data_IF_933699711044
#
_entry.id   IF_933699711044
#
_cell.length_a   1.000
_cell.length_b   1.000
_cell.length_c   1.000
_cell.angle_alpha   90.00
_cell.angle_beta   90.00
_cell.angle_gamma   90.00
#
_symmetry.space_group_name_H-M   'P 1'
#
loop_
_entity.id
_entity.type
_entity.pdbx_description
1 polymer ?
#
# COMPACT_ATOMS: atom_id res chain seq x y z
N UNK A 1 4.77 -3.30 -54.11
CA UNK A 1 3.54 -3.28 -53.47
C UNK A 1 3.80 -3.98 -52.49
N UNK A 2 4.55 -5.66 -52.49
CA UNK A 2 4.52 -6.86 -51.06
C UNK A 2 5.15 -6.04 -50.06
N UNK A 3 6.65 -4.97 -50.35
CA UNK A 3 7.52 -4.46 -49.44
C UNK A 3 6.87 -3.49 -48.91
N UNK A 4 5.81 -2.30 -49.31
CA UNK A 4 4.93 -1.48 -48.96
C UNK A 4 4.05 -1.94 -47.81
N UNK A 5 2.92 -2.97 -47.97
CA UNK A 5 2.42 -3.54 -47.10
C UNK A 5 3.26 -4.14 -45.82
N UNK A 6 4.31 -4.40 -45.98
CA UNK A 6 4.79 -5.11 -45.09
C UNK A 6 5.58 -4.19 -43.97
N UNK A 7 5.66 -3.23 -44.80
CA UNK A 7 6.19 -1.62 -43.72
C UNK A 7 4.99 -1.18 -42.94
N UNK A 8 4.10 -0.89 -43.54
CA UNK A 8 2.85 -0.59 -43.21
C UNK A 8 2.39 -1.61 -41.70
N UNK A 9 2.21 -2.58 -41.75
CA UNK A 9 2.19 -3.52 -40.98
C UNK A 9 3.02 -3.53 -39.81
N UNK A 10 4.26 -3.86 -39.79
CA UNK A 10 5.58 -3.55 -39.15
C UNK A 10 5.08 -2.55 -38.46
N UNK A 11 5.01 -0.81 -39.00
CA UNK A 11 4.27 0.38 -38.21
C UNK A 11 3.44 0.10 -37.08
N UNK A 12 2.25 -0.62 -37.49
CA UNK A 12 1.02 -0.38 -37.07
C UNK A 12 1.30 -1.59 -35.74
N UNK A 13 1.82 -2.72 -36.20
CA UNK A 13 2.48 -3.37 -34.91
C UNK A 13 3.60 -2.47 -33.67
N UNK A 14 4.32 -2.03 -34.08
CA UNK A 14 5.18 -1.25 -33.41
C UNK A 14 4.51 -0.22 -32.78
N UNK A 15 3.46 0.51 -33.11
CA UNK A 15 2.52 1.31 -32.39
C UNK A 15 1.65 0.75 -31.32
N UNK A 16 1.00 -0.41 -31.71
CA UNK A 16 0.27 -1.22 -30.93
C UNK A 16 0.89 -1.94 -29.89
N UNK A 17 2.11 -2.20 -30.18
CA UNK A 17 3.09 -2.76 -28.94
C UNK A 17 3.70 -1.68 -28.17
N UNK A 18 3.36 -0.16 -28.25
CA UNK A 18 3.71 0.65 -27.12
C UNK A 18 2.38 1.00 -26.56
N UNK A 19 1.77 1.31 -27.20
CA UNK A 19 0.48 1.97 -26.54
C UNK A 19 -0.21 0.29 -25.57
N UNK A 20 -0.15 -0.64 -25.68
CA UNK A 20 -0.08 -2.16 -24.23
C UNK A 20 0.96 -2.40 -23.66
N UNK A 21 2.18 -1.63 -24.00
CA UNK A 21 3.37 -1.93 -23.55
C UNK A 21 2.95 -0.50 -22.38
N UNK A 22 2.78 0.49 -22.08
CA UNK A 22 2.58 1.54 -21.88
C UNK A 22 1.35 1.37 -20.87
N UNK A 23 0.69 0.83 -21.31
CA UNK A 23 -0.78 0.20 -20.63
C UNK A 23 -0.48 -0.45 -19.27
N UNK A 24 0.23 -2.07 -19.79
CA UNK A 24 0.43 -2.81 -18.94
C UNK A 24 1.41 -2.63 -17.68
N UNK A 25 2.69 -1.25 -17.98
CA UNK A 25 3.59 -0.45 -17.18
C UNK A 25 2.72 0.46 -15.93
N UNK A 26 1.79 1.14 -16.50
CA UNK A 26 0.86 1.77 -15.47
C UNK A 26 0.01 1.07 -14.34
N UNK A 27 -0.45 -0.10 -14.91
CA UNK A 27 -1.03 -0.97 -14.44
C UNK A 27 -0.35 -1.83 -13.20
N UNK A 28 0.68 -1.99 -13.33
CA UNK A 28 1.53 -2.68 -12.64
C UNK A 28 2.67 -1.87 -11.53
N UNK A 29 2.73 -0.36 -11.93
CA UNK A 29 3.33 0.35 -11.34
C UNK A 29 3.04 1.55 -10.26
N UNK A 30 1.87 1.99 -11.01
CA UNK A 30 0.46 2.32 -9.96
C UNK A 30 0.59 1.50 -8.87
N UNK A 31 -0.37 0.61 -8.38
CA UNK A 31 -0.27 -0.19 -7.09
C UNK A 31 0.91 -0.21 -6.40
N UNK A 32 1.95 -0.35 -6.75
CA UNK A 32 3.35 -0.54 -6.42
C UNK A 32 3.92 1.31 -5.99
N UNK A 33 3.69 1.96 -6.90
CA UNK A 33 3.81 3.58 -5.93
C UNK A 33 3.07 3.71 -5.44
N UNK A 34 1.74 3.61 -4.91
CA UNK A 34 0.54 3.75 -3.68
C UNK A 34 1.40 2.91 -2.35
N UNK A 35 1.45 1.91 -2.25
CA UNK A 35 2.12 0.81 -1.83
C UNK A 35 3.70 1.63 -0.91
N UNK A 36 4.67 2.40 -1.86
CA UNK A 36 5.83 2.78 -1.65
C UNK A 36 5.17 4.20 -0.66
N UNK A 37 4.28 5.13 -0.93
CA UNK A 37 3.98 6.26 -0.71
C UNK A 37 3.36 6.25 0.95
N UNK A 38 2.57 4.94 0.89
CA UNK A 38 1.88 4.41 2.06
C UNK A 38 3.40 4.45 2.99
N UNK A 39 4.02 3.92 2.86
CA UNK A 39 5.22 3.15 3.73
C UNK A 39 6.22 4.21 3.87
N UNK A 40 6.07 5.42 2.75
CA UNK A 40 6.88 5.92 3.29
C UNK A 40 6.04 7.34 4.50
N UNK A 41 4.85 7.44 4.09
CA UNK A 41 4.01 8.25 5.12
C UNK A 41 3.93 7.33 6.64
N UNK A 42 3.96 6.27 6.43
CA UNK A 42 4.02 5.37 7.90
C UNK A 42 5.70 5.43 8.59
N UNK A 43 6.86 5.95 7.76
CA UNK A 43 7.79 6.00 8.18
C UNK A 43 8.18 7.57 8.78
N UNK A 44 7.55 8.19 8.12
CA UNK A 44 7.44 9.61 8.59
C UNK A 44 6.80 9.62 9.68
N UNK A 45 5.81 8.77 10.20
CA UNK A 45 5.47 9.30 10.91
C UNK A 45 3.47 9.98 10.65
N UNK A 46 3.55 9.99 9.59
CA UNK A 46 1.87 10.96 9.02
C UNK A 46 1.35 9.81 8.58
N UNK A 47 1.64 8.30 8.26
CA UNK A 47 0.91 7.10 7.52
C UNK A 47 -0.48 7.40 8.27
N UNK A 48 -1.77 7.38 7.54
CA UNK A 48 -2.95 7.23 7.77
C UNK A 48 -3.15 5.39 7.59
N UNK A 49 -3.23 4.37 8.51
CA UNK A 49 -3.42 3.22 8.46
C UNK A 49 -4.95 2.55 8.44
N UNK A 50 -6.33 3.65 8.42
CA UNK A 50 -7.25 3.15 7.77
C UNK A 50 -7.05 2.97 6.71
N UNK A 51 -6.77 3.37 5.65
CA UNK A 51 -6.28 3.70 3.90
C UNK A 51 -6.04 2.00 4.17
N UNK A 52 -6.69 1.60 2.72
CA UNK A 52 -6.83 0.52 2.45
C UNK A 52 -6.31 0.20 0.81
N UNK A 53 -5.56 -0.92 0.06
CA UNK A 53 -5.59 -0.49 -1.28
C UNK A 53 -6.48 -1.26 -1.81
N UNK A 54 -7.07 -1.11 -2.88
CA UNK A 54 -8.47 -1.89 -3.67
C UNK A 54 -7.70 -2.63 -4.54
N UNK A 55 -8.36 -4.00 -4.29
CA UNK A 55 -7.67 -5.45 -5.14
C UNK A 55 -8.22 -5.32 -5.88
N UNK A 56 -8.39 -4.87 -7.43
CA UNK A 56 -8.92 -5.03 -8.74
C UNK A 56 -8.13 -6.04 -9.29
N UNK A 57 -6.46 -6.33 -8.49
CA UNK A 57 -5.98 -7.37 -9.68
C UNK A 57 -5.68 -8.81 -9.21
N UNK A 58 -5.92 -9.52 -9.86
CA UNK A 58 -6.00 -11.23 -9.72
C UNK A 58 -4.66 -11.68 -9.75
N UNK A 59 -3.78 -10.90 -10.29
CA UNK A 59 -2.44 -11.43 -10.23
C UNK A 59 -0.98 -11.54 -9.29
N UNK A 60 0.34 -11.46 -9.18
CA UNK A 60 0.96 -11.03 -8.18
C UNK A 60 0.50 -10.23 -7.56
N UNK A 61 0.48 -9.00 -8.40
CA UNK A 61 0.17 -7.44 -7.53
C UNK A 61 -1.36 -6.77 -7.18
N UNK A 62 -1.81 -8.10 -7.09
CA UNK A 62 -3.14 -7.88 -5.94
C UNK A 62 -3.09 -9.07 -5.12
N UNK A 63 -1.84 -10.11 -5.31
CA UNK A 63 -1.54 -11.01 -4.09
C UNK A 63 -0.93 -9.58 -3.06
N UNK A 64 0.11 -9.28 -3.60
CA UNK A 64 1.07 -7.88 -2.75
C UNK A 64 0.21 -6.70 -2.50
N UNK A 65 -0.91 -6.48 -3.19
CA UNK A 65 -1.67 -5.50 -2.02
C UNK A 65 -2.73 -6.45 -1.00
N UNK A 66 -2.99 -7.53 -1.17
CA UNK A 66 -3.70 -8.24 0.11
C UNK A 66 -2.92 -8.51 0.92
N UNK A 67 -1.86 -8.56 0.83
CA UNK A 67 -0.54 -8.85 1.66
C UNK A 67 -0.19 -7.93 2.48
N UNK A 68 -0.14 -6.50 1.59
CA UNK A 68 0.44 -5.29 2.40
C UNK A 68 -1.17 -4.81 2.99
N UNK A 69 -2.40 -5.11 2.94
CA UNK A 69 -3.49 -4.74 3.67
C UNK A 69 -3.41 -5.25 4.93
N UNK A 70 -3.26 -6.82 4.65
CA UNK A 70 -2.78 -7.36 5.92
C UNK A 70 -1.91 -7.06 7.07
N UNK A 71 -0.82 -6.40 6.72
CA UNK A 71 0.19 -6.21 7.48
C UNK A 71 0.11 -4.67 7.77
N UNK A 72 -0.25 -4.05 7.07
CA UNK A 72 -1.14 -2.46 7.60
C UNK A 72 -2.07 -2.45 8.81
N UNK A 73 -3.27 -3.55 8.76
CA UNK A 73 -4.25 -3.94 9.57
C UNK A 73 -3.18 -4.59 10.96
N UNK A 74 -2.56 -5.27 10.92
CA UNK A 74 -1.81 -5.75 11.88
C UNK A 74 -0.85 -4.89 12.87
N UNK A 75 -0.35 -3.91 11.97
CA UNK A 75 0.46 -3.04 12.25
C UNK A 75 -0.70 -1.70 13.44
N UNK A 76 -2.07 -1.52 12.59
CA UNK A 76 -3.05 -0.56 13.35
C UNK A 76 -3.37 -1.67 14.78
N UNK A 77 -3.15 -2.69 14.70
CA UNK A 77 -3.58 -3.56 15.60
C UNK A 77 -2.63 -3.34 17.16
N UNK A 78 -1.59 -3.51 16.30
CA UNK A 78 -0.48 -3.04 18.14
C UNK A 78 -0.36 -1.83 18.11
N UNK A 79 -0.51 -1.07 17.15
CA UNK A 79 -0.60 0.41 17.85
C UNK A 79 -1.81 0.99 18.70
N UNK A 80 -2.67 0.36 18.19
CA UNK A 80 -4.19 0.31 19.70
C UNK A 80 -3.85 -0.17 20.70
N UNK A 81 -3.06 -1.48 20.79
CA UNK A 81 -3.24 -2.29 22.26
C UNK A 81 -2.11 -1.50 23.06
N UNK A 82 -0.40 -0.66 22.14
CA UNK A 82 0.12 0.34 22.77
C UNK A 82 -0.28 1.10 23.53
N UNK A 83 -1.64 2.00 22.46
CA UNK A 83 -2.21 2.98 23.63
C UNK A 83 -3.28 2.32 24.45
N UNK A 84 -4.03 1.33 24.93
CA UNK A 84 -4.61 0.95 25.52
C UNK A 84 -3.56 0.50 26.79
N UNK A 85 -2.49 -0.24 26.86
CA UNK A 85 -1.45 -0.30 27.60
C UNK A 85 -0.87 1.05 28.53
N UNK A 86 -0.75 1.77 27.85
CA UNK A 86 -0.43 2.86 28.43
C UNK A 86 -1.32 3.98 29.04
N UNK A 87 -2.90 4.21 28.55
CA UNK A 87 -3.58 4.24 29.58
C UNK A 87 -3.76 3.46 30.76
N UNK A 88 -3.90 2.18 30.69
CA UNK A 88 -3.83 1.18 31.72
C UNK A 88 -2.78 1.89 32.81
N UNK A 89 -1.21 2.15 32.34
CA UNK A 89 0.05 2.38 33.27
C UNK A 89 -0.64 3.38 33.52
N UNK A 90 -1.19 4.44 33.44
CA UNK A 90 -1.40 5.73 33.57
C UNK A 90 -2.34 5.57 34.57
N UNK A 91 -3.28 5.02 34.73
CA UNK A 91 -4.14 4.88 35.65
C UNK A 91 -3.69 4.21 36.89
N UNK A 92 -2.93 3.23 36.55
CA UNK A 92 -2.47 2.51 37.69
C UNK A 92 -1.57 3.40 38.55
N UNK A 93 -0.84 4.35 37.76
CA UNK A 93 0.32 4.97 38.40
C UNK A 93 -0.31 5.99 39.35
N UNK A 94 -1.68 6.85 38.59
CA UNK A 94 -2.53 7.55 39.21
C UNK A 94 -2.82 7.12 40.73
N UNK A 95 -4.19 5.85 40.84
CA UNK A 95 -3.88 5.13 41.73
C UNK A 95 -2.62 4.91 43.02
N UNK A 96 -1.57 4.15 42.58
CA UNK A 96 -0.56 4.18 43.20
C UNK A 96 -0.11 5.52 43.73
N UNK A 97 -0.38 6.40 43.25
CA UNK A 97 0.36 7.61 43.71
C UNK A 97 -1.04 8.53 45.22
N UNK A 98 -2.23 8.47 44.56
CA UNK A 98 -3.41 8.38 45.30
C UNK A 98 -3.49 7.81 46.54
N UNK A 99 -2.60 6.04 46.90
CA UNK A 99 -2.32 5.28 47.78
C UNK A 99 -1.77 5.66 48.79
N UNK A 100 -0.62 6.13 48.24
CA UNK A 100 0.74 6.82 48.94
C UNK A 100 0.20 8.45 49.49
N UNK A 101 -0.75 9.05 48.92
CA UNK A 101 -0.97 10.02 49.58
C UNK A 101 -1.83 10.14 50.89
N UNK A 102 -2.73 9.11 50.98
CA UNK A 102 -3.30 8.66 52.24
C UNK A 102 -2.68 7.94 53.31
#
# INVERSE_FOLDING_TARGET
HMSVLTCLIATVLSILFIIIGGFLAGLITHPIDIMAKMLKGIADGQGDLTMRLDIQSQDEVGELAQSFNKFIAKLQSISIQIIGLTNELTTSSVAAARSAST
#
